data_IF_654910151619
#
_entry.id   IF_654910151619
#
_cell.length_a   1.000
_cell.length_b   1.000
_cell.length_c   1.000
_cell.angle_alpha   90.00
_cell.angle_beta   90.00
_cell.angle_gamma   90.00
#
_symmetry.space_group_name_H-M   'P 1'
#
loop_
_entity.id
_entity.type
_entity.pdbx_description
1 polymer ?
#
# COMPACT_ATOMS: atom_id res chain seq x y z
N UNK A 1 17.14 5.78 3.95
CA UNK A 1 16.29 6.51 2.68
C UNK A 1 17.36 6.88 1.64
N UNK A 2 16.82 5.77 0.34
CA UNK A 2 16.96 6.03 -1.17
C UNK A 2 17.35 7.08 -1.24
N UNK A 3 17.80 7.35 -2.24
CA UNK A 3 18.63 8.50 -3.18
C UNK A 3 17.51 9.53 -3.48
N UNK A 4 16.60 8.33 -4.68
CA UNK A 4 15.48 9.08 -5.27
C UNK A 4 13.94 9.67 -4.47
N UNK A 5 14.15 8.97 -3.34
CA UNK A 5 13.16 9.65 -2.29
C UNK A 5 13.76 10.91 -2.11
N UNK A 6 15.06 10.73 -1.36
CA UNK A 6 15.83 12.22 -0.81
C UNK A 6 15.34 13.61 -2.35
N UNK A 7 15.71 13.16 -3.75
CA UNK A 7 15.68 14.02 -4.76
C UNK A 7 14.47 14.53 -5.26
N UNK A 8 13.20 13.56 -5.01
CA UNK A 8 11.91 13.53 -5.57
C UNK A 8 11.25 14.70 -4.42
N UNK A 9 11.79 14.25 -3.15
CA UNK A 9 11.37 15.70 -1.47
C UNK A 9 11.82 16.70 -1.85
N UNK A 10 13.00 16.80 -2.38
CA UNK A 10 14.06 18.12 -2.14
C UNK A 10 13.87 18.60 -3.93
N UNK A 11 12.83 18.30 -4.74
CA UNK A 11 12.58 19.19 -6.06
C UNK A 11 11.01 20.00 -5.69
N UNK A 12 10.26 19.25 -4.67
CA UNK A 12 9.58 20.27 -4.58
C UNK A 12 10.01 20.81 -3.00
N UNK A 13 10.23 20.86 -2.04
CA UNK A 13 11.01 21.58 -0.69
C UNK A 13 12.30 21.41 -0.47
N UNK A 14 13.21 22.71 -0.87
CA UNK A 14 14.88 22.33 -0.88
C UNK A 14 15.12 22.35 0.71
N UNK A 15 14.30 22.57 1.36
CA UNK A 15 14.81 21.80 2.71
C UNK A 15 15.18 20.89 3.30
N UNK A 16 16.74 20.61 3.69
CA UNK A 16 17.60 19.26 3.84
C UNK A 16 17.06 19.02 5.43
N UNK A 17 16.59 20.09 6.45
CA UNK A 17 16.54 20.13 7.91
C UNK A 17 14.77 19.46 7.91
N UNK A 18 13.74 20.04 6.62
CA UNK A 18 12.57 19.47 6.48
C UNK A 18 12.64 17.61 6.29
N UNK A 19 14.25 17.65 5.71
CA UNK A 19 13.76 16.16 4.79
C UNK A 19 14.07 15.62 6.10
N UNK A 20 15.47 15.65 6.48
CA UNK A 20 15.74 15.17 8.13
C UNK A 20 14.59 14.98 8.88
N UNK A 21 13.90 15.82 9.26
CA UNK A 21 12.59 15.78 10.27
C UNK A 21 11.84 14.91 9.63
N UNK A 22 11.12 15.15 8.48
CA UNK A 22 10.43 14.14 8.10
C UNK A 22 11.13 12.61 8.00
N UNK A 23 12.25 12.44 7.43
CA UNK A 23 12.73 11.01 8.26
C UNK A 23 12.53 10.47 9.43
N UNK A 24 12.90 11.13 10.89
CA UNK A 24 12.98 10.98 11.83
C UNK A 24 12.06 10.88 12.46
N UNK A 25 10.57 11.29 12.24
CA UNK A 25 9.34 11.38 12.18
C UNK A 25 9.00 9.83 12.18
N UNK A 26 9.02 9.49 10.56
CA UNK A 26 8.39 8.11 10.48
C UNK A 26 9.51 6.85 11.01
N UNK A 27 10.53 7.04 11.48
CA UNK A 27 11.41 6.21 12.10
C UNK A 27 10.94 5.59 13.45
N UNK A 28 10.47 6.93 14.07
CA UNK A 28 10.00 7.34 15.14
C UNK A 28 8.92 6.32 15.46
N UNK A 29 7.73 6.67 14.02
CA UNK A 29 6.27 5.97 14.02
C UNK A 29 6.25 4.79 13.68
N UNK A 30 7.38 4.63 13.14
CA UNK A 30 7.24 2.56 12.85
C UNK A 30 7.98 1.74 14.28
N UNK A 31 8.79 2.54 14.55
CA UNK A 31 8.90 1.68 15.80
C UNK A 31 8.30 1.71 17.26
N UNK A 32 7.22 2.74 17.26
CA UNK A 32 6.13 2.64 18.11
C UNK A 32 4.98 2.64 17.90
N UNK A 33 4.94 2.07 16.44
CA UNK A 33 3.68 1.96 15.77
C UNK A 33 2.95 0.42 16.55
N UNK A 34 1.63 0.57 17.08
CA UNK A 34 0.71 -0.59 17.96
C UNK A 34 0.13 -1.35 16.97
N UNK A 35 0.06 -2.28 17.46
CA UNK A 35 -0.72 -3.61 16.33
C UNK A 35 -2.30 -3.29 16.37
N UNK A 36 -2.71 -3.70 15.44
CA UNK A 36 -3.91 -3.11 15.11
C UNK A 36 -4.44 -4.36 15.20
N UNK A 37 -5.70 -4.33 15.84
CA UNK A 37 -6.44 -5.58 16.20
C UNK A 37 -7.06 -6.27 15.28
N UNK A 38 -7.71 -7.66 15.48
CA UNK A 38 -8.71 -8.28 14.69
C UNK A 38 -10.12 -7.48 14.67
N UNK A 39 -10.83 -6.92 15.96
CA UNK A 39 -12.00 -6.12 16.38
C UNK A 39 -12.07 -4.82 15.56
N UNK A 40 -10.60 -4.78 15.59
CA UNK A 40 -10.53 -3.42 14.66
C UNK A 40 -9.85 -3.60 13.05
N UNK A 41 -9.79 -4.55 12.65
CA UNK A 41 -9.85 -4.76 10.88
C UNK A 41 -11.26 -4.98 10.74
N UNK A 42 -11.62 -6.13 11.69
CA UNK A 42 -13.45 -6.30 11.57
C UNK A 42 -14.73 -5.34 11.90
N UNK A 43 -14.08 -4.18 12.27
CA UNK A 43 -15.10 -2.53 12.47
C UNK A 43 -14.96 -2.28 11.16
N UNK A 44 -14.07 -2.15 10.41
CA UNK A 44 -13.98 -1.66 9.27
C UNK A 44 -15.01 -2.18 8.15
N UNK A 45 -16.05 -1.35 7.37
CA UNK A 45 -17.43 -1.90 6.85
C UNK A 45 -17.39 -1.35 5.46
N UNK A 46 -16.22 -0.22 4.98
CA UNK A 46 -16.13 0.18 3.94
C UNK A 46 -15.57 -1.00 2.81
N UNK A 47 -16.00 -0.80 1.77
CA UNK A 47 -15.54 -1.98 0.75
C UNK A 47 -13.45 -1.70 0.49
N UNK A 48 -12.99 -2.91 0.76
CA UNK A 48 -10.97 -2.45 0.47
C UNK A 48 -11.11 -3.39 -0.53
N UNK A 49 -10.41 -2.78 -1.56
CA UNK A 49 -8.96 -3.93 -1.94
C UNK A 49 -7.41 -3.63 -1.43
N UNK A 50 -7.62 -5.13 -1.45
CA UNK A 50 -5.84 -5.49 -1.00
C UNK A 50 -5.19 -6.16 -2.00
N UNK A 51 -4.07 -5.21 -1.99
CA UNK A 51 -2.85 -5.37 -3.49
C UNK A 51 -1.62 -5.69 -2.73
N UNK A 52 -0.91 -6.91 -2.72
CA UNK A 52 0.24 -6.70 -2.30
C UNK A 52 1.58 -7.95 -3.15
N UNK A 53 1.90 -7.52 -3.58
CA UNK A 53 3.30 -8.23 -4.62
C UNK A 53 3.35 -10.05 -3.51
N UNK A 54 4.06 -10.69 -4.61
CA UNK A 54 4.16 -12.34 -4.18
C UNK A 54 5.25 -11.71 -2.86
N UNK A 55 6.31 -10.95 -3.37
CA UNK A 55 7.70 -10.94 -2.76
C UNK A 55 7.41 -9.58 -1.88
N UNK A 56 6.66 -9.36 -1.58
CA UNK A 56 6.64 -7.80 -0.62
C UNK A 56 7.46 -7.91 0.62
N UNK A 57 7.60 -6.56 1.15
CA UNK A 57 8.18 -6.86 2.50
C UNK A 57 7.05 -7.17 3.74
N UNK A 58 5.68 -7.68 3.43
CA UNK A 58 4.68 -8.57 3.95
C UNK A 58 4.34 -9.62 3.33
N UNK A 59 3.72 -11.11 4.36
CA UNK A 59 3.86 -12.22 3.36
C UNK A 59 2.52 -11.86 2.82
N UNK A 60 2.09 -12.92 1.71
CA UNK A 60 0.88 -13.27 1.08
C UNK A 60 -0.17 -13.76 2.29
N UNK A 61 0.09 -14.55 3.30
CA UNK A 61 -0.65 -14.81 4.05
C UNK A 61 -1.35 -13.45 4.96
N UNK A 62 -0.23 -12.55 4.98
CA UNK A 62 -0.93 -12.13 6.06
C UNK A 62 -1.71 -10.83 5.12
N UNK A 63 -1.53 -10.55 3.96
CA UNK A 63 -2.54 -10.51 2.90
C UNK A 63 -4.12 -11.20 3.24
N UNK A 64 -4.15 -12.36 2.93
CA UNK A 64 -4.69 -13.43 2.75
C UNK A 64 -5.55 -13.21 4.17
N UNK A 65 -4.62 -13.19 5.36
CA UNK A 65 -5.47 -12.93 6.38
C UNK A 65 -6.41 -11.61 6.87
N UNK A 66 -5.68 -10.40 6.31
CA UNK A 66 -6.46 -9.13 6.35
C UNK A 66 -7.82 -9.59 5.68
N UNK A 67 -8.03 -9.92 4.94
CA UNK A 67 -8.93 -10.29 3.56
C UNK A 67 -9.68 -11.22 4.69
N UNK A 68 -9.56 -12.25 5.22
CA UNK A 68 -10.49 -12.63 6.27
C UNK A 68 -10.83 -12.13 7.05
N UNK A 69 -10.58 -10.80 7.60
CA UNK A 69 -10.94 -10.01 8.76
C UNK A 69 -12.02 -9.31 8.15
N UNK A 70 -11.65 -8.70 7.37
CA UNK A 70 -12.72 -7.71 6.82
C UNK A 70 -13.82 -7.83 6.08
N UNK A 71 -15.13 -7.25 6.14
CA UNK A 71 -16.16 -8.03 6.02
C UNK A 71 -16.63 -7.71 4.40
N UNK A 72 -16.43 -7.02 3.36
CA UNK A 72 -16.32 -6.62 2.32
C UNK A 72 -15.01 -6.19 1.59
N UNK A 73 -14.01 -7.31 1.35
CA UNK A 73 -13.29 -6.81 0.80
C UNK A 73 -12.53 -7.87 -0.09
N UNK A 74 -11.52 -7.27 -1.44
CA UNK A 74 -11.05 -7.96 -1.86
C UNK A 74 -9.75 -8.40 -2.36
N UNK A 75 -9.05 -9.47 -3.33
CA UNK A 75 -7.56 -9.51 -2.57
C UNK A 75 -6.89 -9.85 -3.87
N UNK A 76 -5.73 -9.04 -4.60
CA UNK A 76 -5.04 -9.45 -5.43
C UNK A 76 -3.63 -9.38 -4.41
N UNK A 77 -3.06 -10.47 -5.32
CA UNK A 77 -1.77 -11.76 -5.13
C UNK A 77 -1.18 -11.36 -6.34
N UNK A 78 -0.16 -10.22 -6.64
CA UNK A 78 0.87 -9.58 -8.09
C UNK A 78 1.69 -10.38 -8.14
N UNK A 79 2.39 -11.23 -8.91
CA UNK A 79 4.00 -11.15 -9.12
C UNK A 79 4.46 -10.05 -9.01
N UNK A 80 5.50 -9.68 -7.96
CA UNK A 80 6.70 -8.96 -7.87
C UNK A 80 6.90 -8.59 -6.46
N UNK A 81 7.57 -7.64 -6.43
CA UNK A 81 8.20 -7.21 -4.85
C UNK A 81 7.12 -5.82 -4.48
N UNK A 82 7.60 -5.14 -3.54
CA UNK A 82 6.87 -3.90 -3.06
C UNK A 82 6.76 -2.81 -3.81
N UNK A 83 5.85 -2.59 -4.64
CA UNK A 83 5.24 -1.64 -5.40
C UNK A 83 5.54 -1.65 -6.62
N UNK A 84 6.19 -3.00 -7.36
CA UNK A 84 6.18 -3.20 -8.63
C UNK A 84 5.17 -3.30 -9.45
N UNK A 85 4.13 -3.36 -8.98
CA UNK A 85 2.67 -3.28 -9.17
C UNK A 85 1.50 -2.80 -10.00
N UNK A 86 2.27 -0.90 -9.28
CA UNK A 86 1.96 0.21 -9.45
C UNK A 86 3.51 1.08 -10.20
N UNK A 87 4.17 0.34 -10.30
CA UNK A 87 5.71 1.32 -10.61
C UNK A 87 6.23 2.43 -9.30
N UNK A 88 6.28 2.08 -8.76
CA UNK A 88 6.54 2.93 -7.28
C UNK A 88 7.90 3.46 -7.60
N UNK A 89 8.62 4.75 -7.37
CA UNK A 89 9.52 5.21 -7.95
C UNK A 89 10.62 4.47 -8.08
N UNK A 90 11.17 3.40 -7.50
CA UNK A 90 12.62 2.84 -6.71
C UNK A 90 12.27 1.21 -7.89
N UNK A 91 11.87 0.75 -8.61
CA UNK A 91 10.94 -0.20 -8.94
C UNK A 91 10.79 -0.46 -10.08
N UNK A 92 11.62 -1.75 -10.93
CA UNK A 92 11.24 -1.81 -12.82
C UNK A 92 10.05 -0.84 -12.65
N UNK A 93 10.10 -0.14 -14.26
CA UNK A 93 9.03 0.56 -14.91
C UNK A 93 8.52 -0.45 -15.74
N UNK A 94 7.29 -2.11 -15.55
CA UNK A 94 6.67 -3.27 -16.59
C UNK A 94 5.29 -2.02 -16.79
N UNK A 95 5.10 -1.62 -17.88
CA UNK A 95 4.34 -1.02 -18.06
C UNK A 95 2.89 -1.57 -18.07
N UNK A 96 3.08 -3.17 -18.84
CA UNK A 96 2.18 -4.07 -18.51
C UNK A 96 1.37 -4.51 -17.55
N UNK A 97 2.28 -4.37 -16.60
CA UNK A 97 2.03 -4.94 -15.23
C UNK A 97 1.12 -3.88 -14.54
N UNK A 98 1.58 -2.51 -14.56
CA UNK A 98 1.56 -1.34 -13.78
C UNK A 98 -0.39 -0.92 -14.49
N UNK A 99 -0.04 -1.12 -16.15
CA UNK A 99 -1.41 -0.98 -16.79
C UNK A 99 -2.62 -1.78 -16.22
N UNK A 100 -2.40 -2.93 -15.93
CA UNK A 100 -3.20 -4.38 -15.48
C UNK A 100 -3.63 -3.50 -13.71
N UNK A 101 -2.48 -3.44 -13.17
CA UNK A 101 -3.19 -2.59 -12.00
C UNK A 101 -4.23 -1.62 -11.55
N UNK A 102 -3.43 -0.81 -12.33
CA UNK A 102 -4.78 -0.02 -12.49
C UNK A 102 -6.03 0.40 -13.19
N UNK A 103 -6.12 -1.11 -13.99
CA UNK A 103 -7.48 -1.13 -14.50
C UNK A 103 -8.15 -1.71 -13.74
N UNK A 104 -7.69 -2.80 -12.91
CA UNK A 104 -8.18 -3.48 -11.97
C UNK A 104 -8.90 -2.78 -10.66
N UNK A 105 -8.16 -1.47 -9.86
CA UNK A 105 -8.10 -0.06 -8.82
C UNK A 105 -9.12 0.53 -9.97
N UNK A 106 -9.29 0.87 -10.85
CA UNK A 106 -10.52 1.35 -11.40
C UNK A 106 -11.78 0.57 -11.85
N UNK A 107 -11.87 -0.86 -11.76
CA UNK A 107 -12.69 -1.14 -11.84
C UNK A 107 -13.60 -1.39 -10.53
N UNK A 108 -12.54 -1.46 -9.59
CA UNK A 108 -12.90 -1.87 -7.73
C UNK A 108 -13.62 -0.28 -7.81
N UNK A 109 -12.57 0.68 -7.71
CA UNK A 109 -13.65 1.78 -7.40
C UNK A 109 -15.04 2.23 -8.19
N UNK A 110 -15.25 1.43 -9.81
CA UNK A 110 -16.38 1.85 -10.15
C UNK A 110 -17.75 0.81 -10.45
N UNK A 111 -17.24 -0.81 -9.04
CA UNK A 111 -18.42 -1.23 -8.60
C UNK A 111 -19.27 -0.24 -7.65
N UNK A 112 -20.85 -0.42 -7.82
CA UNK A 112 -21.84 -0.23 -6.76
C UNK A 112 -20.95 -0.25 -5.34
N UNK A 113 -21.17 -0.10 -4.27
CA UNK A 113 -20.97 0.05 -3.08
C UNK A 113 -22.12 -1.36 -2.61
N UNK A 114 -21.56 -2.01 -1.67
CA UNK A 114 -22.35 -3.50 -1.52
C UNK A 114 -23.70 -2.59 -0.39
N UNK A 115 -25.06 -3.05 -0.66
CA UNK A 115 -25.43 -2.31 0.51
C UNK A 115 -25.48 -3.40 1.56
N UNK A 116 -25.15 -3.01 2.45
CA UNK A 116 -25.17 -4.18 3.88
C UNK A 116 -26.77 -4.31 4.39
N UNK A 117 -26.89 -5.82 4.37
CA UNK A 117 -28.54 -5.39 4.74
C UNK A 117 -28.60 -6.04 6.46
#
# INVERSE_FOLDING_TARGET
MPQQYKDAFLKINPDTNALHKMYERDVARMQSFPDISDEQMKSIKAPALIIIGDRDVTTPEHAAEMHRLLSNSRLAIIPGGHGDYIGELTTPQDTLLISSTVSMINKFLSEPIPTVN
#
